data_IF_602345172601
#
_entry.id   IF_602345172601
#
_cell.length_a   1.000
_cell.length_b   1.000
_cell.length_c   1.000
_cell.angle_alpha   90.00
_cell.angle_beta   90.00
_cell.angle_gamma   90.00
#
_symmetry.space_group_name_H-M   'P 1'
#
loop_
_entity.id
_entity.type
_entity.pdbx_description
1 polymer ?
#
# COMPACT_ATOMS: atom_id res chain seq x y z
N UNK A 1 45.14 -34.48 7.70
CA UNK A 1 45.67 -34.80 6.22
C UNK A 1 44.55 -35.06 5.60
N UNK A 2 43.97 -33.52 4.65
CA UNK A 2 42.64 -33.76 3.85
C UNK A 2 43.85 -33.77 2.55
N UNK A 3 43.30 -34.20 1.58
CA UNK A 3 43.68 -34.27 0.52
C UNK A 3 43.04 -33.43 -0.21
N UNK A 4 43.14 -32.34 -1.04
CA UNK A 4 42.36 -31.63 -2.11
C UNK A 4 42.87 -31.96 -3.16
N UNK A 5 42.37 -32.66 -4.25
CA UNK A 5 42.16 -32.28 -5.69
C UNK A 5 41.18 -31.93 -6.73
N UNK A 6 41.71 -30.84 -7.04
CA UNK A 6 41.46 -30.07 -7.98
C UNK A 6 41.52 -30.82 -9.60
N UNK A 7 40.15 -31.07 -9.52
CA UNK A 7 40.35 -31.62 -11.28
C UNK A 7 40.31 -30.36 -12.15
N UNK A 8 41.05 -30.14 -12.80
CA UNK A 8 40.84 -29.25 -14.12
C UNK A 8 39.84 -30.03 -15.36
N UNK A 9 39.05 -28.89 -15.75
CA UNK A 9 37.70 -29.68 -16.58
C UNK A 9 38.96 -29.31 -18.08
N UNK A 10 38.94 -29.93 -18.54
CA UNK A 10 39.08 -29.74 -20.29
C UNK A 10 38.63 -28.88 -21.31
N UNK A 11 39.59 -27.89 -21.74
CA UNK A 11 39.20 -26.37 -22.17
C UNK A 11 37.58 -26.64 -23.47
N UNK A 12 36.69 -26.26 -23.32
CA UNK A 12 35.75 -26.00 -24.24
C UNK A 12 35.79 -25.38 -25.45
N UNK A 13 36.12 -25.80 -26.58
CA UNK A 13 35.89 -24.70 -27.81
C UNK A 13 34.57 -23.68 -27.82
N UNK A 14 34.81 -22.42 -27.44
CA UNK A 14 33.97 -21.49 -27.06
C UNK A 14 33.61 -21.51 -28.96
N UNK A 15 32.25 -22.02 -29.45
CA UNK A 15 31.92 -21.45 -30.98
C UNK A 15 31.92 -20.22 -31.45
N UNK A 16 33.19 -20.31 -32.48
CA UNK A 16 33.26 -18.64 -33.22
C UNK A 16 32.37 -17.41 -33.73
N UNK A 17 30.71 -18.10 -33.02
CA UNK A 17 30.23 -17.50 -34.57
C UNK A 17 29.12 -16.58 -33.25
N UNK A 18 29.15 -15.81 -32.49
CA UNK A 18 28.96 -15.36 -31.72
C UNK A 18 28.16 -14.04 -33.01
N UNK A 19 26.56 -13.87 -33.08
CA UNK A 19 25.89 -13.02 -33.95
C UNK A 19 26.83 -11.16 -33.24
N UNK A 20 27.18 -10.04 -34.13
CA UNK A 20 27.59 -8.73 -34.41
C UNK A 20 26.67 -8.29 -33.17
N UNK A 21 26.88 -7.60 -32.35
CA UNK A 21 26.44 -6.77 -31.07
C UNK A 21 25.75 -5.65 -31.73
N UNK A 22 24.37 -5.50 -31.60
CA UNK A 22 23.00 -4.73 -32.00
C UNK A 22 23.37 -3.54 -31.32
N UNK A 23 24.15 -2.30 -31.37
CA UNK A 23 25.01 -1.36 -30.52
C UNK A 23 25.18 -0.42 -31.90
N UNK A 24 24.43 0.20 -32.51
CA UNK A 24 24.45 1.70 -33.51
C UNK A 24 22.74 1.84 -34.04
N UNK A 25 21.88 2.11 -33.12
CA UNK A 25 20.61 2.71 -34.16
C UNK A 25 21.16 4.17 -33.82
N UNK A 26 21.57 4.55 -35.06
CA UNK A 26 21.24 5.98 -35.30
C UNK A 26 19.99 7.14 -35.23
N UNK A 27 19.75 8.19 -34.84
CA UNK A 27 18.38 9.09 -34.83
C UNK A 27 17.74 9.07 -36.35
N UNK A 28 16.85 8.40 -36.83
CA UNK A 28 16.33 9.04 -37.87
C UNK A 28 16.07 10.20 -37.53
N UNK A 29 15.87 10.80 -38.45
CA UNK A 29 14.87 12.18 -37.99
C UNK A 29 13.67 11.96 -39.17
N UNK A 30 12.60 11.53 -39.07
CA UNK A 30 11.05 11.33 -39.39
C UNK A 30 10.51 12.69 -39.38
N UNK A 31 10.98 14.07 -40.48
CA UNK A 31 9.99 14.64 -40.60
C UNK A 31 8.81 14.58 -41.38
N UNK A 32 7.49 13.99 -40.39
CA UNK A 32 6.34 13.37 -41.28
C UNK A 32 5.86 15.29 -41.34
N UNK A 33 5.67 15.73 -42.40
CA UNK A 33 5.03 16.71 -42.38
C UNK A 33 3.46 16.21 -42.93
N UNK A 34 2.88 16.42 -41.93
CA UNK A 34 1.43 16.09 -42.48
C UNK A 34 0.33 17.25 -42.84
N UNK A 35 -0.24 17.83 -44.19
CA UNK A 35 -0.66 18.76 -44.80
C UNK A 35 -2.45 18.63 -43.95
N UNK A 36 -3.07 19.34 -43.52
CA UNK A 36 -3.87 19.65 -42.56
C UNK A 36 -4.72 20.60 -43.37
N UNK A 37 -5.29 20.04 -44.45
CA UNK A 37 -6.59 21.33 -45.12
C UNK A 37 -7.93 21.40 -43.89
N UNK A 38 -8.57 22.14 -43.49
CA UNK A 38 -9.57 22.46 -42.95
C UNK A 38 -9.62 24.10 -42.96
N UNK A 39 -10.85 24.34 -43.47
CA UNK A 39 -11.43 25.88 -43.24
C UNK A 39 -11.54 26.46 -42.10
N UNK A 40 -10.80 27.66 -42.39
CA UNK A 40 -10.81 29.05 -41.01
C UNK A 40 -12.48 29.62 -40.84
N UNK A 41 -12.74 30.07 -40.26
CA UNK A 41 -13.96 30.83 -39.20
C UNK A 41 -13.31 31.77 -39.04
N UNK A 42 -13.84 32.91 -39.03
CA UNK A 42 -13.01 34.38 -38.90
C UNK A 42 -13.16 34.66 -37.56
N UNK A 43 -12.04 35.64 -36.60
CA UNK A 43 -12.10 36.20 -35.19
C UNK A 43 -12.87 37.37 -35.21
N UNK A 44 -13.41 37.66 -33.80
CA UNK A 44 -13.91 38.66 -33.13
C UNK A 44 -13.04 39.16 -32.70
N UNK A 45 -12.95 40.36 -32.87
CA UNK A 45 -12.17 41.70 -32.69
C UNK A 45 -12.68 42.28 -31.33
N UNK A 46 -11.76 42.64 -30.30
CA UNK A 46 -11.55 43.38 -29.13
C UNK A 46 -11.30 42.79 -28.20
N UNK A 47 -10.14 43.27 -27.43
CA UNK A 47 -9.37 44.94 -26.96
C UNK A 47 -8.73 44.84 -26.29
N UNK A 48 -8.16 45.99 -26.78
CA UNK A 48 -6.90 46.40 -25.86
C UNK A 48 -6.51 47.04 -24.68
N UNK A 49 -5.85 46.99 -23.40
CA UNK A 49 -6.04 47.79 -22.11
C UNK A 49 -4.33 47.85 -21.88
N UNK A 50 -4.14 48.84 -22.26
CA UNK A 50 -2.53 49.27 -21.70
C UNK A 50 -2.62 49.50 -20.59
N UNK A 51 -1.44 49.46 -19.48
CA UNK A 51 -1.57 49.97 -18.52
C UNK A 51 0.30 49.93 -18.13
N UNK A 52 0.83 51.37 -18.58
CA UNK A 52 1.98 51.99 -18.24
C UNK A 52 2.52 51.82 -16.79
N UNK A 53 3.59 51.39 -16.54
CA UNK A 53 4.80 52.36 -16.75
C UNK A 53 4.82 53.13 -14.80
N UNK A 54 5.75 52.90 -14.39
CA UNK A 54 6.57 54.58 -13.07
C UNK A 54 6.07 53.47 -11.79
N UNK A 55 7.82 53.74 -10.83
CA UNK A 55 7.75 53.24 -9.79
C UNK A 55 9.29 52.63 -9.29
N UNK A 56 10.71 53.33 -9.61
CA UNK A 56 11.73 52.92 -9.58
C UNK A 56 11.48 54.08 -7.94
N UNK A 57 11.65 53.20 -6.89
CA UNK A 57 12.60 54.35 -5.90
C UNK A 57 13.55 53.29 -5.06
N UNK A 58 14.58 54.28 -5.18
CA UNK A 58 15.84 53.69 -4.08
C UNK A 58 15.31 54.74 -2.76
N UNK A 59 15.66 53.94 -1.54
CA UNK A 59 16.00 55.12 -0.37
C UNK A 59 16.38 53.84 0.36
N UNK A 60 17.69 54.45 1.15
CA UNK A 60 18.14 53.95 2.02
C UNK A 60 18.30 52.91 3.27
N UNK A 61 19.84 52.79 4.13
CA UNK A 61 20.22 51.88 4.71
C UNK A 61 19.77 51.86 6.07
N UNK A 62 19.59 50.09 6.39
CA UNK A 62 19.28 49.80 7.88
C UNK A 62 21.00 49.95 8.88
N UNK A 63 20.87 50.67 10.25
CA UNK A 63 21.70 50.93 10.73
C UNK A 63 22.49 49.45 11.84
N UNK A 64 23.89 50.32 11.49
CA UNK A 64 24.41 48.95 12.53
C UNK A 64 24.11 48.15 13.83
N UNK A 65 23.82 47.42 13.95
CA UNK A 65 23.65 46.92 15.60
C UNK A 65 24.68 46.44 15.74
N UNK A 66 25.22 46.45 17.45
CA UNK A 66 25.95 46.30 18.21
C UNK A 66 26.50 44.67 18.29
N UNK A 67 27.44 44.28 18.51
CA UNK A 67 28.04 42.96 18.99
C UNK A 67 27.57 42.60 20.18
N UNK A 68 27.20 41.09 20.27
CA UNK A 68 27.22 40.76 21.87
C UNK A 68 28.22 40.15 21.99
N UNK A 69 28.86 40.66 23.37
CA UNK A 69 30.09 39.89 24.27
C UNK A 69 29.87 38.65 24.63
N UNK A 70 30.46 37.49 24.61
CA UNK A 70 30.79 36.55 24.81
C UNK A 70 31.07 36.23 26.74
N UNK A 71 30.21 35.86 27.75
CA UNK A 71 30.43 35.09 28.52
C UNK A 71 31.12 34.24 28.60
N UNK A 72 32.40 33.81 28.95
CA UNK A 72 33.23 32.30 29.15
C UNK A 72 33.09 31.93 30.39
N UNK A 73 32.56 30.92 30.57
CA UNK A 73 32.08 29.84 31.45
C UNK A 73 32.75 28.45 31.39
N UNK A 74 33.88 28.08 32.22
CA UNK A 74 34.42 26.87 32.30
C UNK A 74 33.70 26.07 32.99
N UNK A 75 32.98 25.32 32.23
CA UNK A 75 31.95 23.84 33.45
C UNK A 75 32.38 22.97 32.60
N UNK A 76 33.26 22.61 33.87
CA UNK A 76 34.03 20.91 33.74
C UNK A 76 32.49 20.05 34.08
N UNK A 77 31.80 19.34 33.23
CA UNK A 77 30.82 18.55 32.98
C UNK A 77 31.13 17.16 32.15
N UNK A 78 31.11 16.29 32.97
CA UNK A 78 31.43 14.36 32.35
C UNK A 78 30.52 14.61 30.57
N UNK A 79 31.53 14.55 30.07
CA UNK A 79 30.99 14.57 28.56
C UNK A 79 29.77 13.36 28.37
N UNK A 80 28.33 14.23 27.71
CA UNK A 80 27.84 13.88 26.63
C UNK A 80 28.15 14.02 25.53
N UNK A 81 28.60 13.07 24.28
CA UNK A 81 28.89 13.96 23.01
C UNK A 81 28.50 14.86 22.24
N UNK A 82 29.37 16.19 22.65
CA UNK A 82 28.77 17.02 22.06
C UNK A 82 29.04 16.88 20.07
N UNK A 83 27.89 15.88 19.71
CA UNK A 83 28.17 15.71 18.63
C UNK A 83 27.88 16.75 16.90
N UNK A 84 27.59 17.96 17.76
CA UNK A 84 26.46 18.85 17.07
C UNK A 84 27.60 20.50 17.57
N UNK A 85 28.35 20.70 17.27
CA UNK A 85 29.15 22.11 17.47
C UNK A 85 28.95 22.79 15.98
N UNK A 86 27.62 23.30 15.96
CA UNK A 86 27.55 23.79 14.63
C UNK A 86 28.19 25.72 14.86
N UNK A 87 29.00 25.63 14.25
CA UNK A 87 29.53 27.46 14.64
C UNK A 87 28.06 28.35 13.94
N UNK A 88 28.25 28.99 14.37
CA UNK A 88 27.08 30.05 13.70
C UNK A 88 27.68 30.69 12.29
N UNK A 89 28.84 30.60 11.27
CA UNK A 89 28.84 30.51 9.90
C UNK A 89 28.85 29.32 8.45
N UNK A 90 28.25 28.45 8.96
CA UNK A 90 27.98 26.95 8.02
C UNK A 90 26.91 27.81 6.78
N UNK A 91 27.53 27.39 5.92
CA UNK A 91 26.92 27.59 4.43
C UNK A 91 25.63 26.54 4.46
N UNK A 92 24.58 27.04 3.85
CA UNK A 92 23.20 26.25 3.98
C UNK A 92 24.09 24.95 3.02
N UNK A 93 25.07 25.03 2.37
CA UNK A 93 25.27 23.59 1.43
C UNK A 93 26.15 23.06 2.28
N UNK A 94 26.90 23.12 3.60
CA UNK A 94 27.86 22.35 4.57
C UNK A 94 26.61 21.67 5.17
N UNK A 95 25.49 22.65 5.67
CA UNK A 95 24.46 21.94 6.21
C UNK A 95 24.11 20.52 6.18
N UNK A 96 23.09 20.60 4.43
CA UNK A 96 22.70 19.44 3.93
C UNK A 96 23.68 18.65 3.62
N UNK A 97 25.23 18.77 3.27
CA UNK A 97 25.87 17.74 3.11
C UNK A 97 25.92 16.70 4.61
N UNK A 98 26.41 17.75 5.66
CA UNK A 98 26.42 17.30 7.19
C UNK A 98 25.11 16.28 7.17
N UNK A 99 24.27 17.05 6.80
CA UNK A 99 22.86 16.03 7.48
C UNK A 99 22.97 15.38 6.43
N UNK A 100 22.99 14.75 5.04
CA UNK A 100 23.49 13.87 4.60
C UNK A 100 24.20 12.38 4.67
N UNK A 101 25.30 12.99 5.44
CA UNK A 101 25.94 12.03 6.28
C UNK A 101 25.42 11.38 7.07
N UNK A 102 24.91 12.38 7.81
CA UNK A 102 24.27 11.58 8.54
C UNK A 102 22.98 10.41 8.93
N UNK A 103 22.70 10.95 7.93
CA UNK A 103 21.42 10.16 7.06
C UNK A 103 22.00 8.59 6.94
N UNK A 104 23.18 8.76 5.69
CA UNK A 104 23.85 7.54 5.47
C UNK A 104 24.54 6.87 6.63
N UNK A 105 24.85 7.80 7.74
CA UNK A 105 25.25 6.59 8.97
C UNK A 105 24.39 6.17 9.33
N UNK A 106 23.00 7.13 9.73
CA UNK A 106 21.71 6.15 10.30
C UNK A 106 21.38 4.99 9.66
N UNK A 107 21.26 4.72 8.21
CA UNK A 107 20.27 3.74 7.79
C UNK A 107 22.10 2.74 7.48
N UNK A 108 23.10 2.88 7.75
CA UNK A 108 24.35 1.90 7.72
C UNK A 108 24.74 1.51 9.25
N UNK A 109 24.27 2.02 9.80
CA UNK A 109 24.70 1.59 11.44
C UNK A 109 23.93 0.55 12.37
N UNK A 110 22.95 0.15 11.06
CA UNK A 110 21.79 -0.66 11.58
C UNK A 110 20.68 0.11 12.90
N UNK A 111 20.58 1.37 13.45
CA UNK A 111 19.72 2.01 14.50
C UNK A 111 18.43 2.27 13.81
N UNK A 112 18.20 0.94 13.35
CA UNK A 112 16.54 0.78 12.99
C UNK A 112 15.52 0.60 13.93
N UNK A 113 16.23 0.42 15.55
CA UNK A 113 15.85 -0.02 16.73
C UNK A 113 15.95 1.02 17.86
N UNK A 114 17.26 1.81 17.56
CA UNK A 114 17.56 2.45 18.43
C UNK A 114 16.97 4.11 18.57
N UNK A 115 16.56 4.37 19.97
CA UNK A 115 15.14 5.51 19.70
C UNK A 115 16.04 7.02 20.12
N UNK A 116 17.82 6.58 19.63
CA UNK A 116 18.51 7.83 19.08
C UNK A 116 17.92 8.24 17.64
N UNK A 117 17.39 7.32 17.18
CA UNK A 117 17.97 7.92 15.77
C UNK A 117 16.15 8.82 15.72
N UNK A 118 15.43 9.48 16.15
CA UNK A 118 14.30 9.68 15.92
C UNK A 118 14.86 11.56 16.90
N UNK A 119 16.16 11.11 17.95
CA UNK A 119 16.44 12.69 18.38
C UNK A 119 17.46 13.16 17.35
N UNK A 120 17.99 12.08 16.55
CA UNK A 120 18.90 12.72 15.31
C UNK A 120 18.38 13.54 14.46
N UNK A 121 17.34 12.99 13.86
CA UNK A 121 16.55 12.85 13.42
C UNK A 121 15.34 14.53 13.43
N UNK A 122 14.89 14.53 14.48
CA UNK A 122 14.79 15.69 15.20
C UNK A 122 15.86 17.18 15.05
N UNK A 123 17.03 16.74 15.60
CA UNK A 123 18.12 17.69 15.40
C UNK A 123 18.48 18.31 14.23
N UNK A 124 18.43 17.11 13.21
CA UNK A 124 18.47 17.69 11.66
C UNK A 124 17.24 18.61 11.28
N UNK A 125 16.07 18.38 11.33
CA UNK A 125 14.91 19.74 11.04
C UNK A 125 15.16 20.87 11.66
N UNK A 126 15.57 21.01 13.04
CA UNK A 126 15.70 22.27 13.53
C UNK A 126 17.13 22.86 12.85
N UNK A 127 17.90 22.05 12.84
CA UNK A 127 19.27 22.67 12.08
C UNK A 127 18.74 23.34 10.58
N UNK A 128 18.29 22.09 9.26
CA UNK A 128 17.73 22.36 8.46
C UNK A 128 16.70 23.72 8.50
N UNK A 129 15.89 23.86 9.32
CA UNK A 129 15.06 25.11 9.54
C UNK A 129 15.84 26.60 9.97
N UNK A 130 16.78 26.36 10.74
CA UNK A 130 17.56 27.48 10.87
C UNK A 130 18.44 27.95 9.86
N UNK A 131 18.56 27.01 8.34
CA UNK A 131 19.66 27.46 7.38
C UNK A 131 18.61 27.29 5.89
N UNK A 132 17.14 28.00 6.66
CA UNK A 132 16.21 27.65 5.26
C UNK A 132 16.16 26.24 4.37
N UNK A 133 16.62 25.46 5.22
CA UNK A 133 16.77 24.34 4.22
C UNK A 133 15.21 23.03 4.65
N UNK A 134 14.39 22.49 3.40
CA UNK A 134 13.91 21.51 3.96
C UNK A 134 14.40 19.97 4.26
N UNK A 135 14.08 19.72 5.51
CA UNK A 135 14.53 17.99 5.76
C UNK A 135 13.68 17.21 5.19
N UNK A 136 12.39 17.05 4.73
CA UNK A 136 11.80 16.58 3.64
C UNK A 136 12.03 16.29 2.22
N UNK A 137 12.61 17.76 1.62
CA UNK A 137 13.28 17.59 0.59
C UNK A 137 14.79 16.65 0.73
N UNK A 138 15.24 16.77 1.84
CA UNK A 138 16.98 16.26 1.32
C UNK A 138 16.51 14.80 1.82
N UNK A 139 15.75 14.28 2.18
CA UNK A 139 15.48 12.61 3.08
C UNK A 139 15.00 12.02 1.76
N UNK A 140 14.35 13.06 0.52
CA UNK A 140 14.34 12.43 -0.74
C UNK A 140 14.97 12.26 -1.81
N UNK A 141 16.26 12.87 -1.54
CA UNK A 141 17.59 12.81 -2.35
C UNK A 141 17.87 11.78 -2.34
N UNK A 142 18.62 11.31 -3.31
CA UNK A 142 19.02 9.77 -4.25
C UNK A 142 20.77 9.98 -3.39
N UNK A 143 21.04 9.97 -2.27
CA UNK A 143 21.93 10.26 -1.70
C UNK A 143 23.16 9.32 -1.24
N UNK A 144 22.66 7.97 -1.68
CA UNK A 144 23.11 6.27 -1.29
C UNK A 144 22.50 5.49 -2.39
N UNK A 145 24.27 5.76 -3.15
CA UNK A 145 24.34 4.27 -4.25
C UNK A 145 22.93 4.74 -5.44
N UNK A 146 22.43 5.79 -5.47
CA UNK A 146 21.90 6.61 -6.31
C UNK A 146 20.01 5.95 -6.10
N UNK A 147 20.04 5.92 -4.65
CA UNK A 147 18.75 5.51 -3.80
C UNK A 147 18.09 6.73 -2.66
N UNK A 148 16.97 6.46 -2.27
CA UNK A 148 16.58 7.47 -0.97
C UNK A 148 17.42 6.71 0.25
N UNK A 149 17.40 7.44 1.41
CA UNK A 149 17.55 7.09 2.51
C UNK A 149 16.26 6.20 2.59
N UNK A 150 14.93 6.47 2.21
CA UNK A 150 13.71 5.97 2.76
C UNK A 150 14.32 4.56 2.19
N UNK A 151 14.63 4.11 0.68
CA UNK A 151 14.90 2.72 0.12
C UNK A 151 15.73 2.09 1.01
N UNK A 152 16.92 2.20 1.34
CA UNK A 152 17.89 1.87 2.34
C UNK A 152 17.29 0.92 3.45
N UNK A 153 16.73 1.64 4.07
CA UNK A 153 15.70 1.88 4.93
C UNK A 153 15.01 0.82 5.09
N UNK A 154 14.24 0.42 4.00
CA UNK A 154 13.65 -1.00 3.74
C UNK A 154 14.40 -2.13 3.34
N UNK A 155 15.51 -1.75 2.94
CA UNK A 155 16.24 -2.58 1.91
C UNK A 155 17.13 -3.24 3.50
N UNK A 156 17.47 -2.57 4.45
CA UNK A 156 18.04 -2.97 6.03
C UNK A 156 17.53 -3.50 7.22
N UNK A 157 15.84 -3.45 6.92
CA UNK A 157 14.85 -3.50 7.55
C UNK A 157 15.20 -4.85 8.19
N UNK A 158 15.27 -5.56 9.28
CA UNK A 158 14.95 -6.97 9.71
C UNK A 158 13.75 -7.48 9.62
N UNK A 159 13.44 -8.32 8.84
CA UNK A 159 12.04 -9.33 8.60
C UNK A 159 11.30 -9.35 9.80
N UNK A 160 10.31 -8.70 10.11
CA UNK A 160 9.41 -9.03 11.20
C UNK A 160 9.42 -10.18 11.70
N UNK A 161 10.18 -11.51 11.75
CA UNK A 161 9.85 -12.78 11.91
C UNK A 161 9.33 -13.04 13.94
N UNK A 162 9.65 -12.26 14.16
CA UNK A 162 9.63 -12.15 15.96
C UNK A 162 8.38 -11.26 16.58
N UNK A 163 7.28 -10.29 16.12
CA UNK A 163 6.55 -9.75 16.63
C UNK A 163 5.34 -10.71 17.44
N UNK A 164 5.76 -11.71 18.16
CA UNK A 164 4.94 -12.62 19.20
C UNK A 164 4.09 -11.76 20.53
N UNK A 165 5.21 -11.40 20.72
CA UNK A 165 5.12 -10.41 22.26
C UNK A 165 4.61 -9.48 22.73
N UNK A 166 3.92 -8.60 21.78
CA UNK A 166 2.48 -7.85 21.95
C UNK A 166 3.20 -6.46 22.65
N UNK A 167 4.38 -5.88 23.08
CA UNK A 167 4.66 -5.04 23.59
C UNK A 167 4.99 -3.70 22.79
N UNK A 168 4.42 -2.76 23.00
CA UNK A 168 4.31 -1.56 22.52
C UNK A 168 5.80 -1.30 21.10
N UNK A 169 5.98 -1.55 19.75
CA UNK A 169 6.73 -1.43 18.99
C UNK A 169 7.48 -0.49 18.91
N UNK A 170 8.22 0.22 19.70
CA UNK A 170 8.83 1.58 18.97
C UNK A 170 8.86 1.77 18.00
N UNK A 171 8.61 3.56 17.53
CA UNK A 171 8.48 3.80 15.83
C UNK A 171 10.20 3.05 15.38
N UNK A 172 10.33 2.00 14.39
CA UNK A 172 10.80 1.56 13.75
C UNK A 172 11.58 3.37 12.95
N UNK A 173 12.99 3.24 12.46
CA UNK A 173 13.70 3.79 11.46
C UNK A 173 12.91 4.52 10.48
N UNK A 174 12.08 3.49 9.64
CA UNK A 174 11.56 3.77 8.60
C UNK A 174 10.65 4.55 8.67
N UNK A 175 9.90 4.43 9.60
CA UNK A 175 8.30 5.13 9.98
C UNK A 175 9.01 7.02 10.71
N UNK A 176 10.44 6.49 11.35
CA UNK A 176 10.87 7.95 12.09
C UNK A 176 11.50 8.60 10.64
N UNK A 177 11.53 8.04 9.16
CA UNK A 177 11.87 9.11 8.23
C UNK A 177 10.95 8.97 7.27
N UNK A 178 9.81 8.60 6.90
CA UNK A 178 8.74 8.79 6.69
C UNK A 178 7.93 10.10 7.54
N UNK A 179 8.16 10.49 8.86
CA UNK A 179 7.15 11.56 9.13
C UNK A 179 7.81 12.47 8.90
N UNK A 180 9.45 12.74 8.65
CA UNK A 180 9.72 13.69 8.50
C UNK A 180 10.13 13.90 6.82
N UNK A 181 9.87 12.98 6.03
CA UNK A 181 9.55 13.27 4.44
C UNK A 181 8.06 13.60 3.67
N UNK A 182 7.20 13.50 4.70
CA UNK A 182 5.95 14.19 4.38
C UNK A 182 5.92 15.34 3.92
N UNK A 183 5.58 15.95 2.57
CA UNK A 183 4.68 15.22 1.29
C UNK A 183 6.14 14.38 0.16
N UNK A 184 5.59 12.88 0.03
CA UNK A 184 6.66 12.12 -0.74
C UNK A 184 6.12 12.59 -1.75
N UNK A 185 7.28 12.94 -2.67
CA UNK A 185 7.52 12.79 -4.26
C UNK A 185 6.95 11.39 -4.60
N UNK A 186 6.39 11.68 -6.37
CA UNK A 186 6.16 10.06 -6.86
C UNK A 186 7.49 9.54 -6.68
N UNK A 187 8.41 10.09 -7.47
CA UNK A 187 9.89 9.41 -7.74
C UNK A 187 10.24 8.80 -6.08
N UNK A 188 9.87 9.24 -5.20
CA UNK A 188 10.65 8.42 -3.57
C UNK A 188 9.17 7.67 -3.37
N UNK A 189 8.23 7.97 -3.59
CA UNK A 189 6.94 6.41 -3.66
C UNK A 189 7.40 5.39 -4.66
N UNK A 190 7.96 5.28 -5.71
CA UNK A 190 8.41 4.42 -6.70
C UNK A 190 9.55 3.82 -5.91
N UNK A 191 10.74 4.71 -5.68
CA UNK A 191 12.07 4.05 -4.78
C UNK A 191 11.53 3.06 -3.62
N UNK A 192 10.85 3.62 -2.45
CA UNK A 192 10.23 2.78 -1.90
C UNK A 192 9.29 1.36 -1.95
N UNK A 193 8.80 1.34 -3.06
CA UNK A 193 7.82 0.79 -3.78
C UNK A 193 8.68 -0.63 -4.54
N UNK A 194 10.61 0.00 -4.75
CA UNK A 194 11.20 -0.91 -5.66
C UNK A 194 11.61 -1.55 -4.72
N UNK A 195 12.21 -0.72 -3.44
CA UNK A 195 12.91 -1.57 -1.72
C UNK A 195 11.89 -2.92 -1.50
N UNK A 196 10.87 -2.20 -1.44
CA UNK A 196 9.82 -3.59 -0.74
C UNK A 196 9.89 -4.43 -2.21
N UNK A 197 9.72 -4.29 -3.85
CA UNK A 197 9.95 -4.99 -4.14
C UNK A 197 11.70 -6.20 -4.21
N UNK A 198 12.36 -5.62 -3.76
CA UNK A 198 13.80 -6.24 -3.60
C UNK A 198 13.72 -6.93 -2.93
N UNK A 199 13.17 -7.02 -1.63
CA UNK A 199 13.24 -7.56 -0.22
C UNK A 199 11.94 -8.73 -0.47
N UNK A 200 10.94 -8.19 -1.30
CA UNK A 200 10.15 -9.50 -1.55
C UNK A 200 9.10 -9.27 -0.10
N UNK A 201 8.82 -7.63 0.35
CA UNK A 201 8.39 -7.48 2.38
C UNK A 201 6.86 -7.15 1.56
N UNK A 202 6.21 -8.03 1.37
CA UNK A 202 4.46 -7.95 1.19
C UNK A 202 3.77 -7.07 2.36
N UNK A 203 4.04 -7.72 3.74
CA UNK A 203 3.85 -7.24 5.25
C UNK A 203 3.76 -5.77 5.13
N UNK A 204 5.11 -5.40 4.71
CA UNK A 204 5.48 -3.31 4.94
C UNK A 204 5.08 -2.82 3.86
N UNK A 205 5.03 -3.53 2.71
CA UNK A 205 4.46 -2.61 1.67
C UNK A 205 2.78 -2.72 1.54
N UNK A 206 2.08 -4.34 2.28
CA UNK A 206 0.92 -3.15 3.01
C UNK A 206 0.60 -2.17 3.63
N UNK A 207 1.35 -2.55 4.91
CA UNK A 207 1.40 -1.25 5.90
C UNK A 207 1.74 0.06 5.22
N UNK A 208 2.83 0.07 4.40
CA UNK A 208 2.73 1.42 4.15
C UNK A 208 1.47 1.81 2.75
N UNK A 209 0.97 1.03 2.24
CA UNK A 209 -0.14 1.48 1.72
C UNK A 209 -1.39 1.98 2.49
N UNK A 210 -1.63 1.42 4.02
CA UNK A 210 -2.61 2.10 4.59
C UNK A 210 -1.89 3.25 4.91
N UNK A 211 -1.15 3.66 5.40
CA UNK A 211 -0.46 4.84 5.58
C UNK A 211 -1.27 6.45 4.29
N UNK A 212 -1.62 7.30 4.27
CA UNK A 212 -2.05 8.27 3.63
C UNK A 212 -1.33 9.34 2.41
N UNK A 213 -0.07 9.15 3.80
CA UNK A 213 1.46 10.12 2.84
C UNK A 213 1.97 8.98 1.46
N UNK A 214 1.43 7.56 1.20
CA UNK A 214 1.79 6.63 0.43
C UNK A 214 0.75 6.39 -0.60
N UNK A 215 -0.22 6.29 0.07
CA UNK A 215 -1.16 6.21 -1.13
C UNK A 215 -2.76 6.93 -0.71
N UNK A 216 -2.84 7.99 -0.99
CA UNK A 216 -3.84 8.84 -0.79
C UNK A 216 -4.89 8.43 -1.32
N UNK A 217 -6.37 8.34 -0.33
CA UNK A 217 -7.18 7.68 -0.98
C UNK A 217 -8.05 9.20 -2.23
N UNK A 218 -8.52 8.75 -3.24
CA UNK A 218 -9.67 9.38 -3.85
C UNK A 218 -10.32 9.78 -2.84
N UNK A 219 -9.94 11.47 -2.84
CA UNK A 219 -11.13 12.10 -2.34
C UNK A 219 -12.47 12.36 -2.51
N UNK A 220 -12.86 11.70 -3.84
CA UNK A 220 -14.09 10.98 -4.31
C UNK A 220 -14.70 10.02 -4.27
N UNK A 221 -13.85 8.85 -3.27
CA UNK A 221 -14.22 7.65 -2.12
C UNK A 221 -14.39 7.99 -0.89
N UNK A 222 -14.01 8.83 -0.38
CA UNK A 222 -13.65 9.22 0.87
C UNK A 222 -14.78 10.39 0.97
N UNK A 223 -15.35 11.00 0.32
CA UNK A 223 -16.41 12.13 0.23
C UNK A 223 -18.06 11.19 0.41
N UNK A 224 -17.86 10.63 -0.78
CA UNK A 224 -19.08 9.55 -1.35
C UNK A 224 -19.94 7.95 -0.25
N UNK A 225 -18.68 7.51 -0.20
CA UNK A 225 -18.63 6.73 1.24
C UNK A 225 -18.81 7.17 2.28
N UNK A 226 -18.68 8.13 2.85
CA UNK A 226 -19.28 8.94 4.24
C UNK A 226 -18.23 8.64 5.55
N UNK A 227 -16.71 8.16 5.23
CA UNK A 227 -15.98 8.31 5.96
C UNK A 227 -14.37 7.58 5.82
N UNK A 228 -13.40 7.37 6.72
CA UNK A 228 -12.07 6.38 6.05
C UNK A 228 -12.46 5.32 6.39
N UNK A 229 -12.94 4.54 4.55
CA UNK A 229 -13.14 3.62 4.15
C UNK A 229 -11.98 2.47 4.77
N UNK A 230 -12.41 1.39 5.85
CA UNK A 230 -11.41 0.67 6.17
C UNK A 230 -10.16 -0.06 5.47
N UNK A 231 -8.97 -0.54 5.15
CA UNK A 231 -8.28 -0.94 4.41
C UNK A 231 -8.77 -2.24 4.25
N UNK A 232 -8.60 -2.89 2.67
CA UNK A 232 -8.58 -4.22 1.87
C UNK A 232 -7.71 -5.05 2.92
N UNK A 233 -7.83 -6.50 3.40
CA UNK A 233 -7.21 -7.08 3.12
C UNK A 233 -6.34 -7.99 2.30
N UNK A 234 -4.57 -7.73 1.93
CA UNK A 234 -4.34 -9.17 1.03
C UNK A 234 -3.45 -10.09 1.81
N UNK A 235 -3.76 -11.17 1.76
CA UNK A 235 -2.90 -12.00 2.13
C UNK A 235 -2.19 -12.74 1.45
N UNK A 236 -0.62 -12.64 0.95
CA UNK A 236 -0.55 -13.62 -0.13
C UNK A 236 0.61 -14.93 0.08
N UNK A 237 -0.15 -16.32 -0.26
CA UNK A 237 0.46 -17.26 0.19
C UNK A 237 1.76 -17.86 -1.07
N UNK A 238 2.78 -18.93 -0.92
CA UNK A 238 3.45 -19.10 -1.43
C UNK A 238 3.47 -20.30 -1.59
N UNK A 239 2.85 -20.78 -3.10
CA UNK A 239 2.35 -22.40 -2.64
C UNK A 239 3.29 -23.63 -2.52
N UNK A 240 3.79 -24.43 -2.14
CA UNK A 240 4.61 -24.82 -1.73
C UNK A 240 5.14 -26.51 -2.86
N UNK A 241 6.04 -27.01 -3.05
CA UNK A 241 6.08 -27.68 -4.08
C UNK A 241 5.87 -27.77 -5.75
N UNK A 242 5.47 -26.10 -5.76
CA UNK A 242 4.98 -25.56 -7.63
C UNK A 242 5.87 -24.46 -7.58
N UNK A 243 6.96 -24.59 -8.55
CA UNK A 243 7.94 -23.07 -9.03
C UNK A 243 7.05 -22.38 -9.80
N UNK A 244 7.15 -20.93 -9.19
CA UNK A 244 6.62 -19.98 -9.61
C UNK A 244 4.64 -19.75 -9.15
N UNK A 245 4.60 -20.74 -8.67
CA UNK A 245 3.02 -20.80 -8.25
C UNK A 245 3.00 -20.18 -6.72
N UNK A 246 1.50 -18.90 -6.85
CA UNK A 246 1.44 -18.54 -5.42
C UNK A 246 0.02 -18.13 -5.70
N UNK A 247 -1.00 -17.85 -4.55
CA UNK A 247 -1.44 -17.56 -4.17
C UNK A 247 -2.49 -16.26 -3.44
N UNK A 248 -3.10 -15.16 -3.84
CA UNK A 248 -3.30 -14.38 -3.11
C UNK A 248 -4.87 -14.14 -2.19
N UNK A 249 -5.43 -14.49 -0.77
CA UNK A 249 -6.55 -13.66 -0.41
C UNK A 249 -6.91 -12.49 -0.64
N UNK A 250 -8.13 -12.05 -1.32
CA UNK A 250 -8.17 -10.65 -0.91
C UNK A 250 -10.01 -10.50 -0.04
N UNK A 251 -10.07 -9.63 1.19
CA UNK A 251 -11.40 -8.54 1.37
C UNK A 251 -11.28 -8.00 1.45
N UNK A 252 -12.19 -7.65 0.35
CA UNK A 252 -12.24 -5.63 -0.10
C UNK A 252 -13.59 -5.55 0.23
N UNK A 253 -13.49 -4.10 1.62
CA UNK A 253 -14.70 -4.15 2.07
C UNK A 253 -15.27 -3.22 1.41
N UNK A 254 -16.27 -3.21 1.53
CA UNK A 254 -17.80 -2.22 0.76
C UNK A 254 -17.44 -2.48 -1.05
N UNK A 255 -17.39 -3.74 -1.16
CA UNK A 255 -17.50 -4.22 -2.53
C UNK A 255 -18.25 -3.81 -3.33
N UNK A 256 -19.45 -3.83 -3.20
CA UNK A 256 -20.73 -3.17 -4.26
C UNK A 256 -20.57 -1.68 -4.50
N UNK A 257 -20.12 -1.29 -3.23
CA UNK A 257 -20.33 0.22 -2.84
C UNK A 257 -19.74 1.47 -3.62
N UNK A 258 -18.23 0.63 -3.27
CA UNK A 258 -17.12 1.10 -4.12
C UNK A 258 -17.35 1.01 -5.78
N UNK A 259 -17.67 -0.30 -6.28
CA UNK A 259 -17.49 -0.66 -7.53
C UNK A 259 -18.63 0.07 -8.27
N UNK A 260 -19.65 0.50 -7.59
CA UNK A 260 -21.35 1.62 -7.82
C UNK A 260 -20.39 2.97 -7.99
N UNK A 261 -19.54 3.46 -7.02
CA UNK A 261 -19.63 4.64 -6.68
C UNK A 261 -18.30 4.94 -7.22
N UNK A 262 -17.29 4.67 -6.64
CA UNK A 262 -15.90 5.01 -7.54
C UNK A 262 -15.08 4.38 -8.78
N UNK A 263 -16.32 3.32 -8.92
CA UNK A 263 -16.24 2.19 -10.46
C UNK A 263 -14.77 1.88 -10.56
N UNK A 264 -13.83 2.05 -9.60
CA UNK A 264 -12.44 1.48 -9.33
C UNK A 264 -12.16 1.17 -8.34
N UNK A 265 -11.72 -0.01 -8.36
CA UNK A 265 -11.08 -0.60 -6.42
C UNK A 265 -9.55 -2.05 -7.45
N UNK A 266 -8.46 -0.84 -6.45
CA UNK A 266 -6.83 -1.75 -7.10
C UNK A 266 -6.44 -2.55 -6.22
N UNK A 267 -6.12 -3.54 -6.30
CA UNK A 267 -5.68 -4.20 -5.26
C UNK A 267 -4.43 -4.31 -5.44
N UNK A 268 -3.27 -3.79 -4.44
CA UNK A 268 -1.41 -4.25 -5.29
C UNK A 268 -0.86 -5.19 -4.07
N UNK A 269 -0.18 -5.90 -4.82
CA UNK A 269 0.67 -6.97 -3.94
C UNK A 269 2.17 -6.92 -4.38
N UNK A 270 2.74 -7.95 -3.91
CA UNK A 270 4.19 -8.49 -4.07
C UNK A 270 4.12 -9.90 -4.01
N UNK A 271 4.38 -10.71 -5.19
CA UNK A 271 4.46 -12.26 -4.80
C UNK A 271 5.60 -12.75 -6.13
N UNK A 272 6.09 -13.71 -5.73
CA UNK A 272 7.34 -13.56 -6.92
C UNK A 272 8.26 -12.86 -7.48
N UNK A 273 8.83 -11.85 -6.84
CA UNK A 273 9.40 -10.87 -6.88
C UNK A 273 9.05 -9.94 -8.15
N UNK A 274 7.60 -9.67 -7.92
CA UNK A 274 6.99 -8.89 -8.94
C UNK A 274 5.78 -7.90 -8.01
N UNK A 275 5.63 -6.64 -8.81
CA UNK A 275 4.60 -6.38 -7.75
C UNK A 275 3.51 -5.90 -9.05
N UNK A 276 2.11 -6.52 -8.44
CA UNK A 276 0.85 -6.63 -9.17
C UNK A 276 0.42 -5.53 -8.68
N UNK A 277 -1.16 -5.62 -10.16
CA UNK A 277 -2.19 -4.99 -9.51
C UNK A 277 -3.23 -5.84 -10.03
N UNK A 278 -4.22 -6.11 -9.08
CA UNK A 278 -5.61 -6.53 -9.64
C UNK A 278 -6.69 -5.84 -9.46
N UNK A 279 -7.37 -5.04 -10.81
CA UNK A 279 -8.28 -4.06 -10.37
C UNK A 279 -9.96 -4.46 -10.56
N UNK A 280 -10.88 -4.25 -10.11
CA UNK A 280 -11.96 -4.29 -10.36
C UNK A 280 -12.69 -2.92 -10.57
N UNK A 281 -13.37 -2.54 -12.20
CA UNK A 281 -13.37 -1.71 -12.86
C UNK A 281 -14.76 -1.73 -13.47
N UNK A 282 -15.45 -0.73 -13.66
CA UNK A 282 -16.59 -0.38 -14.80
C UNK A 282 -15.95 -0.08 -16.03
N UNK A 283 -16.17 -0.86 -16.98
CA UNK A 283 -15.75 -0.97 -18.51
C UNK A 283 -16.04 0.30 -18.93
N UNK A 284 -15.26 1.57 -19.06
CA UNK A 284 -16.01 3.34 -19.48
C UNK A 284 -16.84 2.95 -21.25
N UNK A 285 -17.86 3.94 -20.73
CA UNK A 285 -18.62 4.11 -22.58
C UNK A 285 -17.67 4.25 -23.70
N UNK A 286 -16.74 4.78 -24.32
CA UNK A 286 -16.04 4.86 -24.94
C UNK A 286 -14.73 4.29 -25.30
N UNK A 287 -14.87 2.57 -25.63
CA UNK A 287 -14.04 2.04 -25.54
C UNK A 287 -14.80 1.16 -26.69
N UNK A 288 -14.42 1.82 -27.90
CA UNK A 288 -14.77 0.46 -29.12
C UNK A 288 -14.23 -1.06 -29.27
N UNK A 289 -13.17 -1.30 -28.36
CA UNK A 289 -12.43 -2.73 -28.46
C UNK A 289 -12.58 -3.08 -26.92
N UNK A 290 -13.14 -4.39 -26.56
CA UNK A 290 -13.26 -4.47 -24.91
C UNK A 290 -14.78 -4.86 -24.41
N UNK A 291 -14.91 -5.31 -23.27
CA UNK A 291 -15.95 -5.62 -22.60
C UNK A 291 -17.07 -4.43 -22.58
N UNK A 292 -18.44 -4.52 -22.77
CA UNK A 292 -19.46 -3.69 -23.44
C UNK A 292 -19.64 -2.64 -22.15
N UNK A 293 -19.72 -1.80 -22.58
CA UNK A 293 -19.92 -0.58 -21.85
C UNK A 293 -20.92 -0.45 -20.35
N UNK A 294 -20.17 -0.01 -18.94
CA UNK A 294 -21.06 -0.44 -18.22
C UNK A 294 -20.49 -2.05 -17.55
N UNK A 295 -20.04 -2.71 -18.03
CA UNK A 295 -19.79 -3.90 -17.00
C UNK A 295 -18.88 -3.75 -16.48
N UNK A 296 -19.23 -4.80 -15.24
CA UNK A 296 -17.95 -4.84 -14.30
C UNK A 296 -16.72 -5.72 -14.70
N UNK A 297 -15.88 -5.04 -14.54
CA UNK A 297 -14.54 -6.18 -15.22
C UNK A 297 -13.19 -6.21 -13.99
N UNK A 298 -12.46 -7.65 -14.42
CA UNK A 298 -11.17 -7.39 -13.37
C UNK A 298 -10.00 -8.06 -14.31
N UNK A 299 -9.46 -6.89 -13.75
CA UNK A 299 -8.01 -6.85 -14.64
C UNK A 299 -6.31 -7.19 -13.99
N UNK A 300 -5.85 -7.72 -14.59
CA UNK A 300 -4.53 -7.91 -13.88
C UNK A 300 -3.05 -7.40 -14.83
N UNK A 301 -2.46 -6.95 -14.13
CA UNK A 301 -1.15 -6.07 -15.09
C UNK A 301 0.27 -6.01 -13.80
N UNK A 302 0.75 -5.87 -14.14
CA UNK A 302 2.67 -5.98 -13.48
C UNK A 302 2.82 -4.23 -13.20
N UNK A 303 2.94 -3.82 -12.05
CA UNK A 303 3.98 -2.92 -11.78
C UNK A 303 5.32 -2.56 -12.23
N UNK A 304 5.69 -1.14 -12.16
CA UNK A 304 6.91 -0.76 -12.15
C UNK A 304 7.82 -1.38 -11.22
N UNK A 305 8.94 -1.63 -12.29
CA UNK A 305 10.79 -2.25 -11.71
C UNK A 305 10.46 -4.06 -11.48
N UNK A 306 8.95 -4.17 -11.97
CA UNK A 306 8.83 -5.49 -12.15
C UNK A 306 9.22 -6.35 -13.54
N UNK A 307 9.76 -7.61 -13.25
CA UNK A 307 10.40 -7.86 -14.62
C UNK A 307 8.91 -8.55 -15.50
N UNK A 308 8.88 -8.19 -16.68
CA UNK A 308 8.12 -9.02 -17.68
C UNK A 308 7.69 -10.55 -17.01
N UNK A 309 6.95 -11.44 -17.87
CA UNK A 309 6.45 -12.53 -17.42
C UNK A 309 5.15 -12.67 -17.83
N UNK A 310 5.25 -14.04 -18.34
CA UNK A 310 3.56 -14.85 -18.51
C UNK A 310 3.35 -15.18 -17.07
N UNK A 311 1.82 -15.46 -17.01
CA UNK A 311 0.93 -16.07 -16.58
C UNK A 311 -0.25 -16.44 -17.22
N UNK A 312 -0.29 -17.49 -16.27
CA UNK A 312 -1.64 -18.44 -16.07
C UNK A 312 -2.37 -18.37 -14.37
N UNK A 313 -3.64 -17.73 -14.73
CA UNK A 313 -4.15 -17.35 -13.54
C UNK A 313 -5.69 -17.50 -13.22
N UNK A 314 -6.41 -17.59 -12.59
CA UNK A 314 -7.74 -17.94 -11.85
C UNK A 314 -8.06 -16.98 -10.57
N UNK A 315 -9.17 -16.27 -11.18
CA UNK A 315 -9.73 -15.59 -9.82
C UNK A 315 -10.86 -16.48 -9.47
N UNK A 316 -10.81 -16.83 -7.86
CA UNK A 316 -12.00 -17.34 -7.62
C UNK A 316 -12.99 -16.47 -6.21
N UNK A 317 -13.57 -16.79 -6.64
CA UNK A 317 -15.26 -16.07 -5.56
C UNK A 317 -15.73 -17.17 -4.74
N UNK A 318 -15.76 -17.94 -3.41
CA UNK A 318 -16.30 -18.19 -3.01
C UNK A 318 -17.61 -18.29 -2.01
N UNK A 319 -18.71 -18.62 -2.16
CA UNK A 319 -19.52 -18.24 -1.26
C UNK A 319 -19.08 -18.32 0.45
N UNK A 320 -19.44 -16.83 0.76
CA UNK A 320 -19.04 -16.86 2.34
C UNK A 320 -19.20 -17.69 2.96
N UNK A 321 -18.17 -19.06 3.76
CA UNK A 321 -18.74 -19.76 4.53
C UNK A 321 -19.29 -19.12 5.65
N UNK A 322 -20.45 -19.37 5.92
CA UNK A 322 -21.83 -19.43 6.91
C UNK A 322 -20.30 -19.67 7.80
N UNK A 323 -19.61 -18.82 8.63
CA UNK A 323 -18.38 -19.48 9.47
C UNK A 323 -19.47 -19.70 10.44
N UNK A 324 -19.35 -21.28 10.69
CA UNK A 324 -20.45 -21.68 11.97
C UNK A 324 -20.67 -21.12 12.98
N UNK A 325 -21.42 -20.07 13.43
CA UNK A 325 -21.45 -19.63 14.81
C UNK A 325 -20.89 -19.92 15.85
N UNK A 326 -19.59 -20.30 15.78
CA UNK A 326 -18.52 -20.04 16.72
C UNK A 326 -19.41 -21.17 17.78
N UNK A 327 -19.20 -22.47 17.96
CA UNK A 327 -20.71 -23.24 19.12
C UNK A 327 -19.48 -22.62 19.85
N UNK A 328 -20.97 -22.08 21.14
CA UNK A 328 -20.01 -21.45 22.30
C UNK A 328 -19.23 -22.45 23.16
N UNK A 329 -18.03 -21.79 23.53
CA UNK A 329 -17.10 -22.85 23.81
C UNK A 329 -17.70 -23.59 24.91
N UNK A 330 -17.10 -24.70 24.56
CA UNK A 330 -17.74 -25.97 25.59
C UNK A 330 -17.51 -25.67 27.18
N UNK A 331 -18.74 -25.18 27.61
CA UNK A 331 -18.64 -24.50 29.60
C UNK A 331 -18.01 -25.92 29.92
N UNK A 332 -16.97 -25.32 30.08
CA UNK A 332 -15.83 -26.22 31.12
C UNK A 332 -16.54 -25.90 32.42
N UNK A 333 -17.17 -27.73 32.76
CA UNK A 333 -17.54 -27.56 34.47
C UNK A 333 -16.07 -27.20 35.27
N UNK A 334 -16.08 -25.75 35.75
CA UNK A 334 -15.24 -25.43 36.97
C UNK A 334 -15.86 -26.33 38.15
N UNK A 335 -15.41 -27.29 38.63
CA UNK A 335 -15.23 -27.42 39.67
C UNK A 335 -13.96 -27.08 40.67
N UNK A 336 -14.04 -26.71 41.43
CA UNK A 336 -12.50 -27.06 42.96
C UNK A 336 -12.23 -25.26 42.54
N UNK A 337 -12.37 -24.50 43.43
CA UNK A 337 -11.81 -23.71 44.64
C UNK A 337 -10.24 -24.93 45.27
N UNK A 338 -9.81 -23.87 46.18
CA UNK A 338 -9.46 -22.84 46.76
C UNK A 338 -7.80 -22.55 47.18
N UNK A 339 -7.36 -21.44 47.84
CA UNK A 339 -7.43 -20.93 48.62
C UNK A 339 -6.88 -19.36 48.11
N UNK A 340 -7.02 -18.06 48.83
CA UNK A 340 -6.69 -16.64 49.40
C UNK A 340 -5.48 -16.65 50.06
N UNK A 341 -4.93 -15.93 49.82
CA UNK A 341 -3.74 -14.62 50.04
C UNK A 341 -3.63 -13.20 49.49
N UNK A 342 -4.32 -12.17 50.33
CA UNK A 342 -3.77 -11.90 51.13
C UNK A 342 -2.95 -10.93 50.66
N UNK A 343 -3.07 -9.28 50.21
CA UNK A 343 -2.56 -8.22 50.40
C UNK A 343 -1.06 -7.59 49.99
N UNK A 344 -0.72 -6.91 49.47
CA UNK A 344 0.22 -5.84 49.83
C UNK A 344 -0.23 -4.46 48.88
N UNK A 345 -0.85 -2.97 48.91
CA UNK A 345 -0.71 -2.05 48.37
C UNK A 345 0.70 -1.13 48.20
N UNK A 346 1.31 -0.44 47.55
CA UNK A 346 2.23 0.73 47.38
C UNK A 346 2.09 1.07 45.83
N UNK A 347 2.37 2.19 45.18
CA UNK A 347 1.98 3.65 45.86
C UNK A 347 1.84 4.37 44.25
N UNK A 348 0.88 5.51 44.38
CA UNK A 348 0.80 6.65 44.02
C UNK A 348 1.73 7.00 42.68
N UNK A 349 1.34 7.39 41.70
CA UNK A 349 1.85 8.17 40.56
C UNK A 349 1.13 8.94 39.85
N UNK A 350 0.81 10.19 40.00
CA UNK A 350 -0.17 10.97 38.70
C UNK A 350 0.08 10.99 37.53
N UNK A 351 -0.18 10.72 36.43
CA UNK A 351 -0.08 11.58 35.16
C UNK A 351 -1.69 11.83 34.45
N UNK A 352 -1.71 13.10 34.60
CA UNK A 352 -3.09 14.01 33.95
C UNK A 352 -3.34 12.85 32.75
N UNK A 353 -4.64 12.93 32.18
CA UNK A 353 -4.86 12.58 30.51
C UNK A 353 -6.02 13.82 30.80
N UNK A 354 -5.90 14.35 29.52
CA UNK A 354 -6.98 15.67 28.92
C UNK A 354 -8.01 14.77 28.80
N UNK A 355 -9.09 14.70 29.17
CA UNK A 355 -10.74 14.02 28.69
C UNK A 355 -11.46 14.73 28.30
N UNK A 356 -11.48 15.22 26.42
CA UNK A 356 -12.79 15.36 26.14
C UNK A 356 -13.69 14.70 26.71
N UNK A 357 -14.57 15.29 26.95
CA UNK A 357 -16.56 15.03 26.90
C UNK A 357 -17.03 15.06 25.47
N UNK A 358 -17.83 14.02 25.17
CA UNK A 358 -19.09 14.59 24.04
C UNK A 358 -20.01 14.64 25.00
N UNK A 359 -21.21 15.46 25.05
CA UNK A 359 -22.45 16.03 25.49
C UNK A 359 -23.41 15.22 25.08
N UNK A 360 -24.13 14.15 26.01
CA UNK A 360 -25.06 13.21 25.57
C UNK A 360 -26.02 13.52 25.38
N UNK A 361 -26.56 14.13 24.51
CA UNK A 361 -28.20 14.31 24.28
C UNK A 361 -29.09 13.48 24.37
N UNK A 362 -30.10 13.66 25.75
CA UNK A 362 -31.40 12.80 26.24
C UNK A 362 -32.44 12.76 24.88
N UNK A 363 -32.15 11.51 24.91
CA UNK A 363 -33.82 11.49 24.09
C UNK A 363 -34.64 10.67 24.97
N UNK A 364 -36.38 10.85 24.40
CA UNK A 364 -37.07 10.62 25.49
C UNK A 364 -38.03 9.19 25.37
N UNK A 365 -38.09 8.78 26.48
CA UNK A 365 -38.59 7.63 26.58
C UNK A 365 -40.45 7.45 26.25
N UNK A 366 -40.52 6.49 24.89
CA UNK A 366 -41.80 5.99 24.93
C UNK A 366 -42.47 4.78 25.98
N UNK A 367 -43.69 5.23 26.02
CA UNK A 367 -44.15 3.63 27.29
C UNK A 367 -44.82 2.65 26.54
N UNK A 368 -44.65 1.99 26.80
CA UNK A 368 -44.89 -0.05 26.56
C UNK A 368 -46.27 0.42 26.80
N UNK A 369 -47.77 0.25 26.00
CA UNK A 369 -49.06 -0.64 26.41
C UNK A 369 -49.20 -1.85 26.41
N UNK A 370 -49.29 -2.30 27.89
CA UNK A 370 -49.56 -2.88 28.60
C UNK A 370 -50.90 -4.32 27.94
N UNK A 371 -51.21 -5.71 27.28
CA UNK A 371 -51.62 -5.88 27.46
C UNK A 371 -52.30 -7.55 28.02
N UNK A 372 -53.29 -7.73 28.89
CA UNK A 372 -53.24 -8.82 29.28
C UNK A 372 -54.90 -9.34 28.78
N UNK A 373 -54.18 -10.52 28.16
CA UNK A 373 -55.19 -11.62 28.09
C UNK A 373 -54.23 -12.97 28.33
N UNK A 374 -54.70 -13.63 28.84
CA UNK A 374 -54.61 -15.22 29.00
C UNK A 374 -55.76 -16.43 28.57
N UNK A 375 -55.46 -16.71 27.94
CA UNK A 375 -56.81 -18.06 27.60
C UNK A 375 -56.36 -19.32 28.23
N UNK A 376 -57.06 -20.08 28.68
CA UNK A 376 -57.04 -21.40 29.29
C UNK A 376 -56.23 -21.98 28.75
N UNK A 377 -55.40 -23.49 29.39
CA UNK A 377 -54.92 -24.32 29.37
C UNK A 377 -55.78 -25.59 28.80
N UNK A 378 -55.16 -25.77 27.09
CA UNK A 378 -56.07 -26.69 26.33
C UNK A 378 -54.78 -27.88 26.76
N UNK A 379 -55.71 -28.91 28.10
CA UNK A 379 -54.63 -30.52 28.24
C UNK A 379 -54.48 -31.34 27.19
N UNK A 380 -54.71 -31.36 26.01
CA UNK A 380 -54.71 -32.61 25.09
C UNK A 380 -54.29 -32.19 23.43
N UNK A 381 -52.66 -31.35 23.36
CA UNK A 381 -52.44 -31.53 21.96
C UNK A 381 -51.60 -32.31 21.95
N UNK A 382 -51.24 -33.07 21.24
CA UNK A 382 -49.83 -34.40 20.55
C UNK A 382 -49.02 -33.40 20.32
N UNK A 383 -47.73 -33.90 21.26
CA UNK A 383 -46.50 -33.98 20.97
C UNK A 383 -46.19 -33.29 19.61
N UNK A 384 -45.51 -31.78 19.27
CA UNK A 384 -44.87 -31.25 18.19
C UNK A 384 -43.54 -32.22 17.71
N UNK A 385 -43.47 -32.73 16.50
CA UNK A 385 -42.34 -33.52 15.92
C UNK A 385 -41.31 -32.59 16.29
N UNK A 386 -40.22 -33.49 16.48
CA UNK A 386 -38.87 -32.10 17.11
C UNK A 386 -38.10 -31.58 15.53
N UNK A 387 -38.04 -30.27 16.04
CA UNK A 387 -37.84 -29.40 14.88
C UNK A 387 -36.03 -29.38 15.00
N UNK A 388 -35.82 -30.23 14.25
CA UNK A 388 -34.48 -30.58 14.13
C UNK A 388 -33.52 -31.07 13.10
N UNK A 389 -34.27 -30.82 12.08
CA UNK A 389 -33.29 -30.57 10.59
C UNK A 389 -32.74 -29.83 9.89
N UNK A 390 -32.80 -28.81 10.20
CA UNK A 390 -32.32 -27.41 9.06
C UNK A 390 -31.75 -28.03 7.69
N UNK A 391 -32.56 -27.76 7.25
CA UNK A 391 -31.77 -28.44 5.55
C UNK A 391 -30.26 -28.08 5.40
N UNK A 392 -29.97 -29.46 5.49
CA UNK A 392 -28.40 -29.08 4.76
C UNK A 392 -28.04 -28.55 3.57
N UNK A 393 -28.12 -27.04 3.06
CA UNK A 393 -27.92 -26.06 2.00
C UNK A 393 -26.47 -27.16 1.47
N UNK A 394 -26.47 -27.15 0.55
CA UNK A 394 -25.32 -27.93 -0.74
C UNK A 394 -24.96 -26.64 -0.75
N UNK A 395 -23.41 -26.65 -0.70
CA UNK A 395 -22.64 -24.98 -0.74
C UNK A 395 -23.02 -25.04 -2.23
N UNK A 396 -22.86 -23.65 -2.45
CA UNK A 396 -23.33 -22.65 -3.58
C UNK A 396 -21.81 -23.47 -4.73
N UNK A 397 -21.98 -23.30 -5.92
CA UNK A 397 -20.74 -23.50 -7.01
C UNK A 397 -20.01 -21.76 -6.60
N UNK A 398 -18.76 -22.06 -6.89
CA UNK A 398 -17.59 -21.10 -6.79
C UNK A 398 -17.49 -20.36 -8.05
N UNK A 399 -17.22 -18.70 -7.43
CA UNK A 399 -17.31 -18.37 -9.03
C UNK A 399 -15.56 -18.25 -9.35
N UNK A 400 -15.35 -18.80 -10.99
CA UNK A 400 -14.44 -19.10 -11.39
C UNK A 400 -13.57 -18.19 -12.78
N UNK A 401 -12.87 -17.06 -12.40
CA UNK A 401 -12.86 -16.47 -13.92
C UNK A 401 -11.23 -16.50 -14.34
N UNK A 402 -11.02 -17.14 -15.52
CA UNK A 402 -9.27 -17.32 -16.13
C UNK A 402 -8.95 -16.01 -16.34
N UNK A 403 -8.04 -15.73 -16.09
CA UNK A 403 -7.10 -15.21 -15.88
C UNK A 403 -5.60 -15.08 -17.04
N UNK A 404 -5.82 -15.46 -18.27
CA UNK A 404 -4.39 -16.02 -18.64
C UNK A 404 -4.23 -14.71 -19.80
N UNK A 405 -3.13 -14.69 -19.78
CA UNK A 405 -2.36 -13.66 -21.15
C UNK A 405 -1.82 -14.72 -22.13
N UNK A 406 -2.13 -13.93 -23.24
CA UNK A 406 -1.20 -14.62 -24.51
C UNK A 406 0.11 -14.10 -24.73
N UNK A 407 0.35 -12.94 -24.14
CA UNK A 407 1.73 -12.13 -24.60
C UNK A 407 2.52 -12.20 -22.49
N UNK A 408 3.61 -12.14 -23.00
CA UNK A 408 4.05 -11.47 -21.45
C UNK A 408 4.05 -10.50 -20.84
N UNK A 409 3.31 -10.03 -19.64
CA UNK A 409 3.14 -9.22 -19.17
C UNK A 409 4.16 -7.63 -18.88
N UNK A 410 4.03 -6.87 -19.61
CA UNK A 410 4.85 -5.47 -19.46
C UNK A 410 4.32 -4.59 -18.77
N UNK A 411 5.25 -4.00 -18.24
CA UNK A 411 5.05 -2.69 -17.27
C UNK A 411 4.29 -1.29 -18.46
N UNK A 412 3.30 -1.04 -18.07
CA UNK A 412 2.84 -0.14 -19.12
C UNK A 412 3.43 1.19 -18.91
N UNK A 413 4.57 1.62 -19.60
CA UNK A 413 5.15 2.96 -20.12
C UNK A 413 4.19 3.54 -20.77
N UNK A 414 3.52 4.54 -19.84
CA UNK A 414 2.64 5.76 -20.54
C UNK A 414 3.51 6.39 -21.54
N UNK A 415 2.92 5.85 -22.95
CA UNK A 415 2.83 6.20 -24.11
C UNK A 415 1.54 6.14 -24.76
N UNK A 416 0.72 7.37 -24.50
CA UNK A 416 -0.96 6.75 -25.12
C UNK A 416 -0.68 6.23 -26.56
N UNK A 417 -1.05 5.03 -26.75
CA UNK A 417 -0.97 4.28 -27.72
C UNK A 417 -1.37 2.76 -27.85
N UNK A 418 -2.82 2.54 -27.32
CA UNK A 418 -3.12 1.40 -28.32
C UNK A 418 -2.87 0.11 -28.33
N UNK A 419 -1.97 -0.67 -27.04
CA UNK A 419 -1.57 -2.20 -26.70
C UNK A 419 -1.93 -2.30 -25.62
N UNK A 420 -2.84 -3.12 -25.65
CA UNK A 420 -3.98 -4.13 -24.63
C UNK A 420 -2.86 -5.37 -23.89
N UNK A 421 -1.55 -5.13 -24.54
CA UNK A 421 -0.36 -5.94 -24.30
C UNK A 421 -0.35 -5.88 -22.21
N UNK A 422 -0.43 -4.68 -21.86
CA UNK A 422 0.17 -4.21 -20.39
C UNK A 422 -0.81 -5.21 -19.54
N UNK A 423 -1.83 -5.00 -19.67
CA UNK A 423 -2.60 -6.15 -18.65
C UNK A 423 -4.06 -7.13 -19.56
N UNK A 424 -4.00 -7.79 -18.63
CA UNK A 424 -5.32 -8.90 -19.14
C UNK A 424 -6.83 -8.70 -18.44
N UNK A 425 -7.84 -8.18 -19.30
CA UNK A 425 -9.01 -7.43 -19.16
C UNK A 425 -10.23 -8.72 -19.33
N UNK A 426 -11.02 -9.39 -18.42
CA UNK A 426 -12.20 -10.18 -18.55
C UNK A 426 -13.40 -9.56 -17.86
N UNK A 427 -14.65 -9.83 -18.26
CA UNK A 427 -15.98 -9.03 -18.02
C UNK A 427 -16.23 -10.39 -16.80
N UNK A 428 -16.82 -10.10 -15.56
CA UNK A 428 -17.51 -10.30 -14.79
C UNK A 428 -18.71 -10.97 -15.86
N UNK A 429 -19.25 -10.54 -16.65
CA UNK A 429 -20.46 -10.79 -17.11
C UNK A 429 -20.14 -12.30 -17.83
N UNK A 430 -19.22 -12.65 -18.20
CA UNK A 430 -18.79 -14.10 -19.13
C UNK A 430 -18.55 -14.93 -18.15
N UNK A 431 -19.09 -14.55 -16.92
CA UNK A 431 -19.35 -15.92 -16.18
C UNK A 431 -21.25 -16.11 -15.30
N UNK A 432 -21.77 -16.14 -15.53
CA UNK A 432 -23.25 -16.19 -15.26
C UNK A 432 -23.43 -15.93 -13.69
N UNK A 433 -22.41 -16.34 -12.96
CA UNK A 433 -22.79 -16.15 -11.49
C UNK A 433 -21.40 -14.94 -11.32
N UNK A 434 -20.58 -15.12 -12.20
CA UNK A 434 -19.89 -13.25 -11.86
C UNK A 434 -21.03 -12.19 -12.10
N UNK A 435 -21.40 -11.93 -12.92
CA UNK A 435 -22.60 -11.26 -13.70
C UNK A 435 -23.44 -10.70 -11.58
N UNK A 436 -23.78 -11.57 -10.71
CA UNK A 436 -24.80 -11.51 -9.87
C UNK A 436 -24.10 -10.67 -8.71
N UNK A 437 -22.68 -10.38 -8.89
CA UNK A 437 -22.15 -9.44 -7.93
C UNK A 437 -22.19 -8.30 -7.95
N UNK A 438 -22.80 -7.48 -9.32
CA UNK A 438 -23.77 -6.48 -9.50
C UNK A 438 -24.56 -6.21 -8.73
N UNK A 439 -25.38 -7.09 -8.17
CA UNK A 439 -27.22 -6.66 -7.58
C UNK A 439 -26.63 -7.16 -6.37
N UNK A 440 -27.32 -5.95 -5.95
CA UNK A 440 -27.89 -6.10 -4.18
C UNK A 440 -28.39 -7.10 -3.55
N UNK A 441 -27.61 -7.69 -2.91
CA UNK A 441 -27.91 -9.04 -1.88
C UNK A 441 -27.38 -10.47 -2.55
N UNK A 442 -26.53 -10.41 -3.32
CA UNK A 442 -25.61 -11.10 -3.98
C UNK A 442 -25.06 -12.27 -2.98
N UNK A 443 -25.39 -13.69 -3.20
CA UNK A 443 -25.04 -14.51 -2.25
C UNK A 443 -23.17 -14.71 -1.54
N UNK A 444 -22.91 -14.15 -2.94
CA UNK A 444 -20.75 -13.94 -2.92
C UNK A 444 -20.95 -13.23 -2.18
N UNK A 445 -21.39 -11.86 -1.39
CA UNK A 445 -20.70 -10.64 -0.83
C UNK A 445 -21.52 -11.24 0.65
N UNK A 446 -20.64 -10.79 1.66
CA UNK A 446 -20.66 -11.34 2.97
C UNK A 446 -21.71 -9.95 3.52
N UNK A 447 -22.63 -10.75 4.90
CA UNK A 447 -23.59 -9.72 5.35
C UNK A 447 -22.79 -8.37 5.82
N UNK A 448 -21.28 -8.41 5.91
CA UNK A 448 -20.57 -7.46 6.64
C UNK A 448 -20.26 -6.67 5.13
N UNK A 449 -20.76 -7.05 3.96
CA UNK A 449 -20.93 -6.12 2.76
C UNK A 449 -19.36 -6.40 2.27
N UNK A 450 -18.58 -7.39 2.40
CA UNK A 450 -17.33 -7.69 2.14
C UNK A 450 -17.19 -8.80 1.02
N UNK A 451 -16.39 -8.81 -0.27
CA UNK A 451 -15.77 -9.89 -1.18
C UNK A 451 -14.50 -10.12 -0.55
N UNK A 452 -14.83 -11.41 -0.76
CA UNK A 452 -13.94 -12.74 -0.47
C UNK A 452 -13.11 -13.12 -1.64
N UNK A 453 -12.21 -12.99 -2.08
CA UNK A 453 -11.93 -13.50 -3.64
C UNK A 453 -10.14 -14.24 -3.13
N UNK A 454 -9.95 -15.04 -3.84
CA UNK A 454 -8.32 -15.91 -4.15
C UNK A 454 -8.74 -15.68 -5.53
N UNK A 455 -7.13 -15.05 -5.97
CA UNK A 455 -6.36 -15.47 -7.11
C UNK A 455 -5.14 -16.68 -6.92
N UNK A 456 -5.21 -17.19 -8.04
CA UNK A 456 -4.42 -18.60 -7.87
C UNK A 456 -3.35 -18.23 -9.44
N UNK A 457 -2.27 -18.27 -9.21
CA UNK A 457 -1.60 -17.57 -10.32
C UNK A 457 -0.19 -18.87 -10.38
N UNK A 458 0.47 -18.81 -11.47
CA UNK A 458 1.64 -19.65 -11.26
C UNK A 458 2.45 -18.91 -13.11
N UNK A 459 3.15 -18.41 -12.61
CA UNK A 459 4.41 -17.74 -13.53
C UNK A 459 5.58 -18.88 -14.10
N UNK A 460 4.95 -18.45 -15.71
CA UNK A 460 5.26 -19.63 -17.02
C UNK A 460 5.12 -19.73 -17.98
N UNK A 461 5.72 -19.88 -19.25
CA UNK A 461 5.52 -19.43 -20.64
C UNK A 461 4.26 -20.53 -20.49
N UNK A 462 3.21 -19.91 -21.10
CA UNK A 462 1.96 -21.32 -21.27
C UNK A 462 2.94 -22.50 -22.01
N UNK A 463 2.74 -23.27 -21.59
CA UNK A 463 3.16 -24.88 -21.78
C UNK A 463 2.62 -24.77 -23.41
N UNK A 464 3.06 -24.92 -24.69
CA UNK A 464 2.16 -24.38 -25.69
C UNK A 464 1.74 -26.14 -25.58
N UNK A 465 0.76 -26.04 -25.12
CA UNK A 465 -0.45 -26.80 -25.50
C UNK A 465 -0.16 -28.05 -26.54
N UNK A 466 0.54 -29.53 -26.06
CA UNK A 466 1.35 -30.33 -27.40
C UNK A 466 -0.23 -30.67 -28.04
N UNK A 467 -0.66 -30.33 -28.57
CA UNK A 467 -2.02 -30.61 -29.46
C UNK A 467 -1.28 -32.00 -29.74
N UNK A 468 -1.88 -33.59 -29.42
CA UNK A 468 -1.83 -34.56 -29.90
C UNK A 468 -2.23 -34.66 -31.00
N UNK A 469 -2.22 -34.00 -32.52
CA UNK A 469 -2.93 -34.17 -33.31
C UNK A 469 -3.17 -35.64 -33.85
#
# INVERSE_FOLDING_TARGET
MIIDAKHALPNDPTPADAPPSYEAVAPIRTDYRVEKNLPEDPPPSGSSSSSSHLGESQLSPPPLVKSPSSPGAAGKGKGRANWFTFGTSRTAREVRTTVLGLMRDLVREHLNQSPAALGILQSCSDVCASHSLSLSRILQEKSIEGHTPLYWAVVKRPQDEEYLDGTASSPDLLTALLTYSVPLTPVTILDVRHACLVTSDQRLFQRLRLSPEFSPVSAVDEMLLGGSIPPDDIEVEDVPGNEGAFAVNFEIVQFQKRMMVGKEIALEFIARGRLWCLRFSVAPMDQSSGPRPGSWCVSLSILENSPPTWIDSRLLVAEPSSVLAVSPPPLSSSTTSPPISAIQPTSSSPFSFFSFSPSASSSPSTPAPSSPYSPALNKNRPTPPLPNQRPKHKPRPTISLRLKSTNQLVVSTHRAGYYDSDRITVSLEDSLMGASLQYAGSSYIAPDEKLRARLEARLGKPEAECVIM
#
